data_IF_672160658755
#
_entry.id   IF_672160658755
#
_cell.length_a   1.000
_cell.length_b   1.000
_cell.length_c   1.000
_cell.angle_alpha   90.00
_cell.angle_beta   90.00
_cell.angle_gamma   90.00
#
_symmetry.space_group_name_H-M   'P 1'
#
loop_
_entity.id
_entity.type
_entity.pdbx_description
1 polymer ?
#
# COMPACT_ATOMS: atom_id res chain seq x y z
N UNK A 1 -15.47 -20.20 22.40
CA UNK A 1 -14.05 -20.36 21.60
C UNK A 1 -14.72 -19.65 20.22
N UNK A 2 -14.40 -19.12 19.31
CA UNK A 2 -14.61 -18.34 17.96
C UNK A 2 -13.71 -18.83 16.81
N UNK A 3 -14.27 -19.44 16.32
CA UNK A 3 -13.66 -20.02 14.94
C UNK A 3 -14.49 -18.19 13.59
N UNK A 4 -13.57 -17.92 13.18
CA UNK A 4 -13.59 -16.75 11.70
C UNK A 4 -13.35 -17.48 10.25
N UNK A 5 -14.32 -17.25 9.58
CA UNK A 5 -14.70 -18.11 8.91
C UNK A 5 -15.02 -17.02 7.46
N UNK A 6 -14.90 -15.22 7.58
CA UNK A 6 -15.41 -14.62 6.60
C UNK A 6 -14.55 -13.77 5.68
N UNK A 7 -12.78 -14.26 5.43
CA UNK A 7 -11.73 -13.86 5.15
C UNK A 7 -11.84 -13.01 4.12
N UNK A 8 -12.82 -13.55 3.09
CA UNK A 8 -13.10 -12.68 2.26
C UNK A 8 -14.07 -10.98 2.60
N UNK A 9 -14.91 -11.08 3.42
CA UNK A 9 -15.08 -10.01 3.86
C UNK A 9 -14.25 -8.90 4.71
N UNK A 10 -13.44 -9.71 5.10
CA UNK A 10 -11.90 -8.87 6.13
C UNK A 10 -11.29 -9.57 6.49
N UNK A 11 -9.87 -10.20 6.14
CA UNK A 11 -8.79 -10.37 6.46
C UNK A 11 -9.14 -10.30 8.48
N UNK A 12 -8.34 -10.61 8.99
CA UNK A 12 -7.94 -10.73 10.51
C UNK A 12 -6.78 -10.41 10.49
N UNK A 13 -5.95 -8.97 11.46
CA UNK A 13 -4.69 -8.71 11.50
C UNK A 13 -3.59 -9.81 12.16
N UNK A 14 -2.66 -9.79 11.79
CA UNK A 14 -1.26 -10.93 12.65
C UNK A 14 -0.88 -10.23 13.88
N UNK A 15 -0.57 -10.93 14.93
CA UNK A 15 -0.50 -10.65 16.49
C UNK A 15 0.80 -9.62 15.63
N UNK A 16 1.00 -10.26 15.15
CA UNK A 16 3.12 -9.62 15.22
C UNK A 16 3.06 -8.29 14.31
N UNK A 17 1.65 -8.09 13.59
CA UNK A 17 1.30 -6.90 12.58
C UNK A 17 1.33 -5.84 13.96
N UNK A 18 0.51 -5.70 14.94
CA UNK A 18 0.40 -4.97 15.66
C UNK A 18 1.67 -4.91 16.91
N UNK A 19 2.24 -5.86 17.45
CA UNK A 19 3.51 -5.77 17.82
C UNK A 19 4.26 -4.76 17.05
N UNK A 20 4.55 -5.12 15.84
CA UNK A 20 5.42 -4.62 14.76
C UNK A 20 4.92 -3.03 14.76
N UNK A 21 3.95 -2.33 14.50
CA UNK A 21 3.64 -1.40 14.43
C UNK A 21 3.10 -0.25 15.71
N UNK A 22 2.74 -1.13 17.19
CA UNK A 22 3.09 -0.59 18.22
C UNK A 22 4.51 0.14 18.74
N UNK A 23 5.64 -0.82 18.21
CA UNK A 23 6.91 -0.30 18.70
C UNK A 23 6.93 0.30 17.38
N UNK A 24 7.37 0.34 16.36
CA UNK A 24 7.46 1.43 15.55
C UNK A 24 7.21 2.63 15.79
N UNK A 25 5.99 2.86 16.34
CA UNK A 25 5.38 4.02 16.87
C UNK A 25 5.73 4.41 17.85
N UNK A 26 6.05 3.62 18.94
CA UNK A 26 6.94 3.58 20.25
C UNK A 26 7.96 4.20 20.13
N UNK A 27 8.77 3.79 19.57
CA UNK A 27 10.36 3.93 19.66
C UNK A 27 10.64 5.10 18.55
N UNK A 28 10.09 5.53 17.71
CA UNK A 28 10.22 6.29 16.52
C UNK A 28 9.24 7.79 16.89
N UNK A 29 9.76 8.77 16.18
CA UNK A 29 9.09 10.12 15.63
C UNK A 29 9.20 10.06 14.29
N UNK A 30 7.69 10.38 13.38
CA UNK A 30 7.92 10.21 11.85
C UNK A 30 7.27 11.49 11.63
N UNK A 31 7.91 12.26 10.54
CA UNK A 31 7.36 13.17 10.39
C UNK A 31 7.02 13.02 8.85
N UNK A 32 6.06 14.45 8.56
CA UNK A 32 5.76 14.35 6.98
C UNK A 32 7.11 14.55 5.73
N UNK A 33 6.44 13.28 5.09
CA UNK A 33 7.85 12.52 4.47
C UNK A 33 8.23 13.43 3.49
N UNK A 34 7.53 15.01 3.43
CA UNK A 34 7.86 16.21 2.48
C UNK A 34 8.65 17.25 3.02
N UNK A 35 9.18 16.91 4.49
CA UNK A 35 9.76 18.05 5.04
C UNK A 35 11.21 17.31 5.27
N UNK A 36 12.97 18.23 5.40
CA UNK A 36 13.95 17.74 5.05
C UNK A 36 14.37 17.43 6.44
N UNK A 37 13.50 16.89 7.49
CA UNK A 37 14.21 16.99 8.90
C UNK A 37 14.15 15.28 9.28
N UNK A 38 15.17 14.98 10.14
CA UNK A 38 15.25 13.23 10.37
C UNK A 38 14.54 12.34 10.52
N UNK A 39 13.15 12.86 11.22
CA UNK A 39 11.96 12.21 11.42
C UNK A 39 11.00 12.04 10.06
N UNK A 40 11.15 13.23 9.05
CA UNK A 40 10.59 12.78 7.74
C UNK A 40 11.09 11.67 6.68
N UNK A 41 12.72 12.03 6.91
CA UNK A 41 13.59 11.00 6.03
C UNK A 41 13.41 9.83 6.56
N UNK A 42 13.05 9.37 7.84
CA UNK A 42 13.14 8.08 8.48
C UNK A 42 11.77 7.79 7.89
N UNK A 43 10.43 8.54 8.04
CA UNK A 43 9.42 8.27 7.34
C UNK A 43 9.31 7.43 5.81
N UNK A 44 10.32 8.55 5.12
CA UNK A 44 10.31 8.38 3.78
C UNK A 44 11.08 6.83 3.25
N UNK A 45 12.24 7.00 4.16
CA UNK A 45 12.85 5.07 3.61
C UNK A 45 11.74 4.17 4.08
N UNK A 46 10.90 3.87 5.05
CA UNK A 46 9.99 3.28 5.22
C UNK A 46 8.63 3.17 4.66
N UNK A 47 8.60 4.12 3.64
CA UNK A 47 7.47 3.98 2.33
C UNK A 47 7.77 3.58 1.30
N UNK A 48 9.16 3.83 1.22
CA UNK A 48 10.45 3.32 -0.13
C UNK A 48 10.19 1.53 0.16
N UNK A 49 10.78 1.76 1.14
CA UNK A 49 10.91 0.09 1.75
C UNK A 49 9.33 -0.60 0.92
N UNK A 50 8.45 -0.48 2.03
CA UNK A 50 7.23 -0.83 1.49
C UNK A 50 6.71 -0.74 -0.02
N UNK A 51 7.46 0.10 -0.90
CA UNK A 51 6.92 -0.02 -2.09
C UNK A 51 8.03 -1.19 -2.89
N UNK A 52 9.43 -1.26 -2.55
CA UNK A 52 10.07 -1.74 -3.02
C UNK A 52 9.81 -3.45 -2.44
N UNK A 53 9.09 -3.79 -1.33
CA UNK A 53 8.73 -5.12 -1.12
C UNK A 53 7.56 -5.66 -1.78
N UNK A 54 6.64 -3.96 -1.86
CA UNK A 54 5.64 -4.84 -2.80
C UNK A 54 5.82 -4.99 -4.60
N UNK A 55 6.74 -4.63 -5.27
CA UNK A 55 7.04 -4.59 -6.14
C UNK A 55 7.52 -5.81 -5.99
N UNK A 56 8.65 -6.24 -5.33
CA UNK A 56 9.38 -7.48 -5.05
C UNK A 56 8.20 -9.27 -4.79
N UNK A 57 7.50 -8.71 -4.09
CA UNK A 57 6.13 -9.56 -4.16
C UNK A 57 5.45 -10.17 -5.16
N UNK A 58 5.31 -9.23 -5.94
CA UNK A 58 4.63 -9.75 -7.72
C UNK A 58 4.93 -9.51 -8.57
N UNK A 59 6.61 -9.80 -7.88
CA UNK A 59 7.72 -9.91 -9.14
C UNK A 59 7.74 -9.03 -10.55
N UNK A 60 7.27 -7.68 -9.69
CA UNK A 60 7.46 -6.07 -11.03
C UNK A 60 8.82 -5.59 -10.85
N UNK A 61 9.35 -5.64 -12.11
CA UNK A 61 10.71 -4.68 -12.28
C UNK A 61 10.27 -3.25 -11.78
N UNK A 62 11.18 -2.64 -10.76
CA UNK A 62 10.91 -1.17 -10.35
C UNK A 62 10.97 -0.57 -11.49
N UNK A 63 11.73 -1.11 -12.81
CA UNK A 63 12.30 -0.09 -14.11
C UNK A 63 11.08 -0.06 -14.80
N UNK A 64 10.02 -0.79 -14.85
CA UNK A 64 8.76 -0.98 -16.03
C UNK A 64 7.12 -0.66 -14.96
N UNK A 65 7.14 -0.92 -13.65
CA UNK A 65 6.25 -0.60 -12.54
C UNK A 65 6.82 0.24 -11.61
N UNK A 66 5.51 1.41 -11.21
CA UNK A 66 5.39 2.01 -10.00
C UNK A 66 4.47 1.45 -8.57
N UNK A 67 4.64 1.16 -7.46
CA UNK A 67 3.81 1.16 -6.59
C UNK A 67 3.06 2.28 -6.32
N UNK A 68 1.74 2.22 -6.52
CA UNK A 68 0.96 3.61 -6.18
C UNK A 68 0.03 2.74 -5.04
N UNK A 69 0.07 3.60 -3.95
CA UNK A 69 -0.39 3.34 -2.17
C UNK A 69 -2.23 4.56 -2.48
N UNK A 70 -2.88 3.57 -2.71
CA UNK A 70 -4.27 4.23 -2.52
C UNK A 70 -5.06 3.87 -1.11
N UNK A 71 -6.21 4.33 -1.39
CA UNK A 71 -6.70 4.18 0.04
C UNK A 71 -7.45 2.80 0.03
N UNK A 72 -7.92 1.76 -0.87
CA UNK A 72 -7.86 0.47 -0.71
C UNK A 72 -8.00 0.13 -2.25
N UNK A 73 -8.65 -0.95 -2.20
CA UNK A 73 -8.25 -1.86 -3.25
C UNK A 73 -9.49 -0.95 -4.92
N UNK A 74 -10.94 -0.97 -4.07
CA UNK A 74 -12.36 0.17 -4.62
C UNK A 74 -11.63 1.44 -5.25
N UNK A 75 -10.65 1.86 -4.30
CA UNK A 75 -9.94 3.22 -4.47
C UNK A 75 -9.00 2.91 -5.76
N UNK A 76 -8.26 2.35 -6.04
CA UNK A 76 -7.45 2.11 -6.78
C UNK A 76 -8.12 1.60 -8.46
N UNK A 77 -8.86 0.92 -8.42
CA UNK A 77 -10.16 0.46 -9.88
C UNK A 77 -10.87 2.09 -10.01
N UNK A 78 -11.40 2.65 -8.85
CA UNK A 78 -11.91 3.83 -9.22
C UNK A 78 -10.88 4.98 -9.85
N UNK A 79 -9.95 5.12 -9.31
CA UNK A 79 -8.49 5.60 -10.26
C UNK A 79 -8.34 5.29 -11.48
N UNK A 80 -8.39 4.24 -11.52
CA UNK A 80 -8.07 3.21 -12.91
C UNK A 80 -9.18 3.63 -13.86
N UNK A 81 -10.75 3.64 -13.19
CA UNK A 81 -11.88 3.21 -14.48
C UNK A 81 -11.84 4.94 -14.74
N UNK A 82 -11.47 6.28 -13.79
CA UNK A 82 -11.21 7.52 -14.07
C UNK A 82 -10.74 8.17 -15.13
N UNK A 83 -9.30 7.44 -14.97
CA UNK A 83 -8.33 8.03 -15.69
C UNK A 83 -7.61 7.37 -17.25
N UNK A 84 -8.21 5.88 -17.12
CA UNK A 84 -8.09 5.51 -17.96
C UNK A 84 -8.48 6.63 -19.67
N UNK A 85 -7.86 6.39 -20.95
CA UNK A 85 -8.28 6.95 -22.05
C UNK A 85 -8.71 6.14 -22.78
N UNK A 86 -10.09 5.97 -22.25
CA UNK A 86 -11.26 4.95 -23.11
C UNK A 86 -11.65 5.56 -24.31
N UNK A 87 -11.04 5.01 -25.33
CA UNK A 87 -11.22 5.75 -26.80
C UNK A 87 -12.69 5.65 -26.87
N UNK A 88 -13.12 5.91 -27.97
CA UNK A 88 -14.63 6.21 -28.48
C UNK A 88 -15.04 4.62 -29.06
N UNK A 89 -14.32 3.42 -28.25
CA UNK A 89 -14.84 2.07 -28.29
C UNK A 89 -15.37 1.75 -26.72
N UNK A 90 -16.49 1.48 -26.76
CA UNK A 90 -17.05 0.89 -25.61
C UNK A 90 -17.02 -0.44 -24.84
N UNK A 91 -15.68 -1.12 -25.04
CA UNK A 91 -15.86 -2.49 -25.18
C UNK A 91 -14.31 -2.50 -24.90
N UNK A 92 -14.03 -2.40 -23.27
CA UNK A 92 -12.75 -2.85 -22.84
C UNK A 92 -13.03 -4.43 -21.88
N UNK A 93 -12.82 -5.46 -22.45
CA UNK A 93 -12.57 -6.73 -21.88
C UNK A 93 -10.80 -6.70 -21.71
N UNK A 94 -10.20 -6.58 -20.01
CA UNK A 94 -9.23 -7.02 -19.90
C UNK A 94 -9.32 -8.01 -19.41
#
# INVERSE_FOLDING_TARGET
EHIYLDYTGGGIYAESQIKKHQKLLSENVFGNPHSTNPTSIAATHLVEGAREYILKFFNADPDEYLAIFTLNASGALKLVGESYPFANGRYLLT
#
